data_IF_566714908609
#
_entry.id   IF_566714908609
#
_cell.length_a   1.000
_cell.length_b   1.000
_cell.length_c   1.000
_cell.angle_alpha   90.00
_cell.angle_beta   90.00
_cell.angle_gamma   90.00
#
_symmetry.space_group_name_H-M   'P 1'
#
loop_
_entity.id
_entity.type
_entity.pdbx_description
1 polymer ?
#
# COMPACT_ATOMS: atom_id res chain seq x y z
N UNK A 1 -14.94 23.18 -25.92
CA UNK A 1 -15.54 21.91 -24.67
C UNK A 1 -14.62 21.92 -23.20
N UNK A 2 -15.75 22.60 -22.11
CA UNK A 2 -15.02 22.77 -21.13
C UNK A 2 -14.19 20.99 -20.22
N UNK A 3 -13.24 21.72 -20.10
CA UNK A 3 -12.22 20.47 -19.32
C UNK A 3 -12.71 20.47 -17.97
N UNK A 4 -14.19 18.85 -17.56
CA UNK A 4 -14.04 18.43 -16.74
C UNK A 4 -13.12 18.22 -15.54
N UNK A 5 -13.20 18.55 -15.00
CA UNK A 5 -11.96 18.10 -13.79
C UNK A 5 -12.40 17.62 -12.59
N UNK A 6 -11.70 16.55 -11.58
CA UNK A 6 -11.60 15.63 -10.52
C UNK A 6 -12.37 14.32 -10.87
N UNK A 7 -12.83 13.44 -10.11
CA UNK A 7 -12.67 11.93 -10.14
C UNK A 7 -11.83 11.30 -10.59
N UNK A 8 -10.74 11.60 -10.46
CA UNK A 8 -9.46 11.36 -10.40
C UNK A 8 -8.88 11.45 -9.33
N UNK A 9 -7.87 10.41 -8.86
CA UNK A 9 -7.08 10.06 -8.16
C UNK A 9 -5.63 9.92 -8.76
N UNK A 10 -4.54 10.79 -8.01
CA UNK A 10 -3.06 10.63 -8.46
C UNK A 10 -2.66 9.57 -8.16
N UNK A 11 -1.62 8.95 -8.17
CA UNK A 11 -0.24 8.63 -6.74
C UNK A 11 0.69 9.51 -6.83
N UNK A 12 1.29 9.91 -5.91
CA UNK A 12 2.26 10.55 -5.59
C UNK A 12 3.65 9.74 -4.42
N UNK A 13 4.61 10.69 -4.57
CA UNK A 13 5.68 10.11 -3.74
C UNK A 13 6.94 11.19 -3.48
N UNK A 14 7.24 11.16 -2.62
CA UNK A 14 8.62 11.52 -1.67
C UNK A 14 9.23 12.82 -3.21
N UNK A 15 9.62 13.81 -2.62
CA UNK A 15 10.37 14.65 -3.69
C UNK A 15 10.40 14.60 -5.00
N UNK A 16 8.69 14.82 -5.24
CA UNK A 16 8.00 14.56 -6.69
C UNK A 16 7.07 15.52 -6.60
N UNK A 17 6.97 16.69 -5.63
CA UNK A 17 6.19 17.93 -5.46
C UNK A 17 5.80 18.45 -7.16
N UNK A 18 6.60 19.15 -7.76
CA UNK A 18 6.61 19.93 -9.12
C UNK A 18 5.64 19.46 -10.22
N UNK A 19 6.16 17.94 -10.44
CA UNK A 19 5.41 16.74 -10.95
C UNK A 19 3.98 16.80 -10.28
N UNK A 20 4.00 16.01 -9.82
CA UNK A 20 2.95 15.93 -9.03
C UNK A 20 1.66 17.86 -8.96
N UNK A 21 2.10 18.56 -9.01
CA UNK A 21 1.10 19.72 -9.14
C UNK A 21 1.42 19.13 -11.15
N UNK A 22 2.07 19.94 -12.09
CA UNK A 22 1.73 19.54 -13.02
C UNK A 22 0.68 18.48 -13.84
N UNK A 23 0.78 17.31 -13.03
CA UNK A 23 0.10 16.08 -13.15
C UNK A 23 -1.66 16.16 -13.32
N UNK A 24 -1.47 17.10 -11.39
CA UNK A 24 -2.79 17.87 -11.14
C UNK A 24 -3.59 18.61 -12.49
N UNK A 25 -2.90 19.59 -12.57
CA UNK A 25 -3.51 20.48 -13.48
C UNK A 25 -3.71 19.97 -14.95
N UNK A 26 -2.89 19.22 -15.13
CA UNK A 26 -3.19 18.65 -16.72
C UNK A 26 -3.93 17.72 -16.79
N UNK A 27 -4.45 16.80 -15.75
CA UNK A 27 -5.37 15.95 -15.81
C UNK A 27 -6.76 16.10 -15.12
N UNK A 28 -6.51 16.84 -14.39
CA UNK A 28 -7.97 17.65 -13.52
C UNK A 28 -8.24 16.68 -12.40
N UNK A 29 -6.97 16.07 -11.65
CA UNK A 29 -7.27 15.77 -10.27
C UNK A 29 -7.68 16.10 -9.24
N UNK A 30 -8.73 15.60 -8.62
CA UNK A 30 -9.32 16.28 -7.35
C UNK A 30 -8.56 15.67 -5.93
N UNK A 31 -7.88 14.44 -6.13
CA UNK A 31 -7.27 13.40 -5.29
C UNK A 31 -5.83 13.55 -5.70
N UNK A 32 -5.15 13.21 -4.32
CA UNK A 32 -3.88 12.21 -4.01
C UNK A 32 -3.32 11.39 -3.34
N UNK A 33 -3.16 9.90 -3.60
CA UNK A 33 -2.91 8.70 -2.93
C UNK A 33 -0.99 8.47 -2.60
N UNK A 34 -0.93 8.40 -1.30
CA UNK A 34 1.00 8.18 -1.10
C UNK A 34 0.82 6.79 -1.40
N UNK A 35 2.06 6.76 -2.21
CA UNK A 35 2.72 5.48 -2.38
C UNK A 35 3.25 4.59 -1.10
N UNK A 36 2.87 3.60 -1.32
CA UNK A 36 3.15 2.01 -0.12
C UNK A 36 4.12 2.30 0.38
N UNK A 37 4.19 2.82 1.57
CA UNK A 37 5.44 2.73 2.08
C UNK A 37 6.00 4.19 2.45
N UNK A 38 5.50 5.20 1.82
CA UNK A 38 6.33 6.32 1.84
C UNK A 38 4.87 7.68 2.41
N UNK A 39 5.62 8.73 3.43
CA UNK A 39 4.87 9.29 3.92
C UNK A 39 5.03 10.36 3.20
N UNK A 40 3.98 11.41 2.39
CA UNK A 40 4.11 12.48 1.78
C UNK A 40 4.61 13.69 2.48
N UNK A 41 5.01 14.19 1.87
CA UNK A 41 5.89 15.63 2.35
C UNK A 41 4.65 16.82 2.66
N UNK A 42 4.88 17.28 4.17
CA UNK A 42 3.77 18.45 3.98
C UNK A 42 3.32 19.61 2.75
N UNK A 43 4.50 19.96 1.91
CA UNK A 43 4.15 20.73 0.85
C UNK A 43 3.15 19.94 -0.02
N UNK A 44 3.21 18.20 -0.02
CA UNK A 44 1.89 17.67 -0.87
C UNK A 44 0.75 17.34 -0.40
N UNK A 45 1.16 17.22 1.41
CA UNK A 45 -0.27 17.06 1.73
C UNK A 45 -1.14 18.76 1.61
N UNK A 46 -0.68 20.03 1.36
CA UNK A 46 -1.06 21.34 1.49
C UNK A 46 -1.53 21.84 -0.15
N UNK A 47 -1.55 20.66 -0.87
CA UNK A 47 -2.14 20.78 -2.20
C UNK A 47 -3.63 20.69 -2.59
N UNK A 48 -4.46 21.59 -2.82
CA UNK A 48 -5.75 21.32 -2.77
C UNK A 48 -6.17 20.02 -3.74
N UNK A 49 -6.07 19.08 -3.22
CA UNK A 49 -6.70 17.87 -3.17
C UNK A 49 -6.87 17.19 -2.09
N UNK A 50 -8.19 15.75 -2.36
CA UNK A 50 -8.24 15.15 -1.26
C UNK A 50 -7.36 14.11 -1.22
N UNK A 51 -6.64 13.95 0.23
CA UNK A 51 -5.64 13.12 0.60
C UNK A 51 -5.98 11.45 1.20
N UNK A 52 -5.48 10.73 0.01
CA UNK A 52 -5.75 9.24 0.70
C UNK A 52 -3.96 8.77 1.15
N UNK A 53 -4.67 8.43 2.23
CA UNK A 53 -3.68 7.54 3.00
C UNK A 53 -3.76 5.87 2.92
N UNK A 54 -2.99 5.11 2.72
CA UNK A 54 -2.92 3.53 3.05
C UNK A 54 -3.23 3.41 4.91
N UNK A 55 -3.88 2.78 5.20
CA UNK A 55 -4.05 2.41 6.52
C UNK A 55 -3.51 0.48 6.84
N UNK A 56 -2.59 0.23 6.95
CA UNK A 56 -2.14 -1.37 7.52
C UNK A 56 -3.02 -2.07 8.18
N UNK A 57 -3.88 -2.14 8.57
CA UNK A 57 -4.70 -2.77 9.73
C UNK A 57 -3.77 -4.02 10.70
N UNK A 58 -2.96 -5.04 9.74
CA UNK A 58 -2.64 -6.05 10.54
C UNK A 58 -1.15 -6.44 9.86
N UNK A 59 -0.17 -5.25 9.83
CA UNK A 59 1.00 -5.01 9.39
C UNK A 59 2.07 -4.16 9.87
N UNK A 60 2.84 -3.56 9.55
CA UNK A 60 3.97 -2.75 9.91
C UNK A 60 4.19 -2.14 11.21
N UNK A 61 3.66 -2.99 12.39
CA UNK A 61 4.16 -3.25 13.38
C UNK A 61 5.11 -4.66 13.93
N UNK A 62 6.47 -4.57 13.86
CA UNK A 62 7.01 -5.36 13.94
C UNK A 62 7.24 -6.44 15.36
N UNK A 63 7.57 -4.46 15.96
CA UNK A 63 7.62 -5.07 17.79
C UNK A 63 6.39 -5.42 18.20
N UNK A 64 5.60 -5.20 18.63
CA UNK A 64 3.98 -5.98 18.53
C UNK A 64 4.06 -7.50 17.99
N UNK A 65 4.22 -7.99 16.69
CA UNK A 65 4.34 -8.92 16.15
C UNK A 65 5.05 -9.92 16.76
N UNK A 66 6.39 -9.67 16.95
CA UNK A 66 7.78 -10.23 17.62
C UNK A 66 7.29 -10.83 19.03
N UNK A 67 6.87 -9.89 19.51
CA UNK A 67 6.20 -10.67 21.40
C UNK A 67 4.78 -11.30 20.83
N UNK A 68 4.32 -11.28 19.69
CA UNK A 68 2.87 -12.10 20.20
C UNK A 68 2.63 -12.78 18.44
N UNK A 69 3.90 -13.67 18.63
CA UNK A 69 4.06 -14.84 17.07
C UNK A 69 2.90 -15.95 16.65
N UNK A 70 2.23 -16.16 18.13
CA UNK A 70 0.99 -17.04 18.76
C UNK A 70 -0.44 -16.14 17.84
N UNK A 71 -0.45 -15.34 17.70
CA UNK A 71 -1.50 -14.19 16.92
C UNK A 71 -1.63 -13.91 15.22
N UNK A 72 0.00 -14.26 14.75
CA UNK A 72 0.45 -14.63 13.42
C UNK A 72 -0.48 -15.35 12.87
N UNK A 73 -1.02 -14.47 11.41
CA UNK A 73 -2.04 -15.25 10.81
C UNK A 73 -1.69 -16.85 10.22
N UNK A 74 -1.91 -17.88 10.30
CA UNK A 74 -2.01 -19.00 9.82
C UNK A 74 -2.56 -19.75 8.81
N UNK A 75 -1.92 -20.63 8.11
CA UNK A 75 -2.60 -21.52 6.82
C UNK A 75 -2.51 -22.46 6.73
N UNK A 76 -3.30 -23.59 6.59
CA UNK A 76 -2.60 -25.07 6.43
C UNK A 76 -2.02 -25.08 4.87
N UNK A 77 -0.92 -26.10 5.24
CA UNK A 77 0.09 -26.10 4.28
C UNK A 77 -0.07 -27.97 4.24
N UNK A 78 0.27 -28.41 2.88
CA UNK A 78 0.32 -29.77 2.50
C UNK A 78 1.78 -29.73 2.31
N UNK A 79 2.16 -31.45 2.43
CA UNK A 79 3.48 -31.38 1.79
C UNK A 79 3.29 -32.34 1.39
N UNK A 80 4.60 -32.40 0.24
CA UNK A 80 4.39 -33.58 -1.24
C UNK A 80 4.32 -34.55 -0.85
N UNK A 81 3.50 -35.28 -2.00
CA UNK A 81 2.80 -36.84 -1.85
C UNK A 81 4.67 -37.26 -2.07
N UNK A 82 4.99 -38.99 -1.06
CA UNK A 82 5.62 -39.29 -1.10
C UNK A 82 5.45 -40.60 -0.73
N UNK A 83 5.67 -41.48 -1.78
CA UNK A 83 5.22 -43.28 -1.99
C UNK A 83 6.52 -43.59 -0.61
N UNK A 84 5.51 -44.58 -0.02
CA UNK A 84 6.16 -45.11 1.17
C UNK A 84 6.46 -46.61 0.84
N UNK A 85 8.31 -46.85 0.77
CA UNK A 85 8.78 -47.96 0.28
C UNK A 85 8.85 -49.53 1.36
N UNK A 86 8.21 -48.82 2.74
CA UNK A 86 8.93 -49.73 3.53
C UNK A 86 7.64 -49.49 4.75
N UNK A 87 7.69 -50.34 6.17
CA UNK A 87 6.71 -49.99 7.23
C UNK A 87 6.87 -48.82 7.61
N UNK A 88 7.52 -47.95 7.09
CA UNK A 88 7.86 -46.20 8.09
C UNK A 88 8.25 -45.36 6.88
N UNK A 89 7.37 -43.98 6.88
CA UNK A 89 7.99 -42.96 6.03
C UNK A 89 7.77 -41.69 6.93
N UNK A 90 9.02 -40.61 6.24
CA UNK A 90 9.10 -39.33 6.91
C UNK A 90 8.72 -38.47 6.44
#
# INVERSE_FOLDING_TARGET
MSKTKGRLTLPSQANFLKETKELIERWGADAIRDSDGTKLDEATKQLDAKIYTTYFVARNHNEFAEKHMEECQQIYVMSKFHLATSNELE
#
